data_IF_372277201117
#
_entry.id   IF_372277201117
#
_cell.length_a   1.000
_cell.length_b   1.000
_cell.length_c   1.000
_cell.angle_alpha   90.00
_cell.angle_beta   90.00
_cell.angle_gamma   90.00
#
_symmetry.space_group_name_H-M   'P 1'
#
loop_
_entity.id
_entity.type
_entity.pdbx_description
1 polymer ?
#
# COMPACT_ATOMS: atom_id res chain seq x y z
N UNK A 1 14.58 1.04 13.83
CA UNK A 1 13.28 0.06 13.44
C UNK A 1 13.34 -0.67 12.30
N UNK A 2 12.21 -1.41 12.46
CA UNK A 2 12.03 -2.93 11.31
C UNK A 2 11.61 -1.81 10.23
N UNK A 3 10.43 -0.76 10.10
CA UNK A 3 9.74 -0.55 9.84
C UNK A 3 10.47 0.70 8.70
N UNK A 4 11.90 1.19 9.29
CA UNK A 4 13.07 2.29 8.91
C UNK A 4 13.43 1.75 7.57
N UNK A 5 14.11 0.65 8.32
CA UNK A 5 15.20 -0.32 7.49
C UNK A 5 14.30 -0.91 5.95
N UNK A 6 13.07 -1.19 6.11
CA UNK A 6 12.45 -1.77 5.29
C UNK A 6 11.81 -0.72 3.78
N UNK A 7 12.06 0.55 4.64
CA UNK A 7 11.66 2.04 3.69
C UNK A 7 13.13 2.68 3.41
N UNK A 8 14.23 2.34 3.89
CA UNK A 8 15.15 2.78 3.08
C UNK A 8 15.88 1.61 2.07
N UNK A 9 15.17 0.60 2.42
CA UNK A 9 15.90 -0.93 1.02
C UNK A 9 15.10 -0.28 0.14
N UNK A 10 13.54 -0.28 0.25
CA UNK A 10 12.40 -0.03 -0.71
C UNK A 10 12.98 1.36 -1.80
N UNK A 11 13.54 2.58 -0.83
CA UNK A 11 14.08 3.67 -1.97
C UNK A 11 14.96 3.23 -2.15
N UNK A 12 16.31 2.65 -1.78
CA UNK A 12 17.80 2.25 -2.54
C UNK A 12 17.70 1.45 -3.68
N UNK A 13 16.63 0.47 -3.74
CA UNK A 13 16.49 -0.48 -4.61
C UNK A 13 14.91 0.19 -5.87
N UNK A 14 14.11 0.74 -5.32
CA UNK A 14 12.77 1.22 -6.06
C UNK A 14 13.15 2.26 -7.28
N UNK A 15 14.20 3.66 -6.67
CA UNK A 15 13.94 4.83 -7.33
C UNK A 15 15.04 4.23 -8.35
N UNK A 16 15.01 4.82 -9.63
CA UNK A 16 16.16 5.02 -10.62
C UNK A 16 16.80 6.24 -10.38
N UNK A 17 17.82 5.81 -10.33
CA UNK A 17 19.24 7.46 -10.11
C UNK A 17 18.91 8.45 -11.45
N UNK A 18 18.64 9.51 -11.42
CA UNK A 18 18.26 10.96 -12.13
C UNK A 18 16.52 10.93 -12.12
N UNK A 19 15.52 10.44 -11.58
CA UNK A 19 14.21 10.86 -11.65
C UNK A 19 14.16 11.88 -10.60
N UNK A 20 13.82 13.37 -10.43
CA UNK A 20 13.21 13.94 -9.45
C UNK A 20 11.95 13.62 -9.03
N UNK A 21 12.09 12.73 -7.95
CA UNK A 21 10.70 11.90 -7.44
C UNK A 21 10.09 13.03 -6.15
N UNK A 22 9.89 13.95 -6.73
CA UNK A 22 9.42 15.04 -5.59
C UNK A 22 8.06 14.37 -4.45
N UNK A 23 7.23 13.64 -5.39
CA UNK A 23 6.37 12.69 -4.37
C UNK A 23 6.56 11.78 -3.69
N UNK A 24 7.85 10.84 -3.95
CA UNK A 24 8.20 9.77 -3.08
C UNK A 24 9.36 10.37 -2.01
N UNK A 25 10.08 11.63 -2.60
CA UNK A 25 10.24 12.47 -1.65
C UNK A 25 9.00 13.09 -0.20
N UNK A 26 8.38 13.71 -0.30
CA UNK A 26 7.17 14.05 0.18
C UNK A 26 6.73 13.08 1.02
N UNK A 27 6.29 11.69 0.35
CA UNK A 27 6.26 10.69 0.86
C UNK A 27 6.98 10.32 1.99
N UNK A 28 8.30 9.78 1.61
CA UNK A 28 9.38 9.25 2.89
C UNK A 28 9.48 10.68 3.96
N UNK A 29 9.74 11.86 3.66
CA UNK A 29 9.44 12.53 4.73
C UNK A 29 8.58 12.54 5.48
N UNK A 30 7.10 12.61 5.14
CA UNK A 30 5.57 12.43 6.15
C UNK A 30 6.31 11.31 6.88
N UNK A 31 6.29 10.20 6.12
CA UNK A 31 5.88 8.64 7.14
C UNK A 31 7.28 8.43 8.26
N UNK A 32 8.63 9.13 7.95
CA UNK A 32 9.46 9.54 8.81
C UNK A 32 9.55 10.56 10.41
N UNK A 33 8.45 11.71 9.77
CA UNK A 33 7.87 12.07 11.23
C UNK A 33 6.55 11.36 11.86
N UNK A 34 5.67 10.88 11.09
CA UNK A 34 4.88 10.28 11.75
C UNK A 34 5.62 9.47 12.28
N UNK A 35 7.01 8.11 12.20
CA UNK A 35 7.70 7.42 12.84
C UNK A 35 8.11 8.23 14.28
N UNK A 36 8.47 9.79 14.29
CA UNK A 36 9.21 10.44 15.24
C UNK A 36 7.88 10.50 16.17
N UNK A 37 6.65 11.06 15.72
CA UNK A 37 5.70 11.36 16.65
C UNK A 37 4.99 9.73 17.13
N UNK A 38 5.64 8.87 17.33
CA UNK A 38 5.24 7.66 17.70
C UNK A 38 4.17 7.11 16.88
N UNK A 39 3.48 7.08 15.85
CA UNK A 39 2.54 6.56 15.06
C UNK A 39 3.12 4.95 14.67
N UNK A 40 2.17 3.98 14.86
CA UNK A 40 2.78 3.13 14.87
C UNK A 40 3.40 2.21 13.87
N UNK A 41 4.14 1.70 13.98
CA UNK A 41 5.28 1.56 12.68
C UNK A 41 4.95 0.02 11.73
N UNK A 42 3.61 -0.48 11.96
CA UNK A 42 3.40 -1.10 11.00
C UNK A 42 2.31 -0.82 9.86
N UNK A 43 1.75 0.54 10.48
CA UNK A 43 0.62 1.18 10.38
C UNK A 43 1.41 2.51 9.00
N UNK A 44 2.35 2.71 9.61
CA UNK A 44 3.51 3.61 8.85
C UNK A 44 3.94 3.01 7.66
N UNK A 45 4.66 1.76 8.00
CA UNK A 45 5.09 0.37 6.89
C UNK A 45 4.20 0.48 5.86
N UNK A 46 2.99 0.30 5.90
CA UNK A 46 2.02 -0.24 4.65
C UNK A 46 1.60 0.84 4.29
N UNK A 47 1.31 2.15 5.24
CA UNK A 47 1.39 3.21 4.46
C UNK A 47 2.07 4.06 3.12
N UNK A 48 3.71 3.58 3.50
CA UNK A 48 4.56 3.90 3.10
C UNK A 48 4.28 3.08 1.50
N UNK A 49 4.39 1.38 1.64
CA UNK A 49 4.25 0.81 0.75
C UNK A 49 2.84 1.04 -0.08
N UNK A 50 1.59 1.05 0.61
CA UNK A 50 0.64 1.51 -0.55
C UNK A 50 0.74 2.84 -1.32
N UNK A 51 1.44 4.02 -1.11
CA UNK A 51 1.65 5.50 -1.48
C UNK A 51 2.59 5.19 -2.24
N UNK A 52 3.80 4.37 -1.98
CA UNK A 52 4.97 3.99 -2.77
C UNK A 52 3.99 3.23 -4.31
N UNK A 53 3.39 1.94 -4.22
CA UNK A 53 2.82 2.04 -5.48
C UNK A 53 2.03 2.44 -6.34
N UNK A 54 1.50 3.16 -5.22
CA UNK A 54 0.57 3.95 -6.21
C UNK A 54 1.20 5.05 -7.14
N UNK A 55 2.05 5.39 -6.76
CA UNK A 55 2.85 6.79 -7.15
C UNK A 55 3.62 6.31 -8.48
N UNK A 56 3.98 4.78 -8.63
CA UNK A 56 4.53 4.18 -9.19
C UNK A 56 3.89 3.32 -10.42
N UNK A 57 2.09 3.87 -10.17
CA UNK A 57 1.29 3.28 -10.80
C UNK A 57 0.77 1.55 -10.85
N UNK A 58 1.53 0.83 -10.10
CA UNK A 58 1.04 -0.41 -9.59
C UNK A 58 -0.31 -0.85 -8.99
N UNK A 59 -0.44 0.35 -8.29
CA UNK A 59 -1.96 0.17 -6.82
C UNK A 59 -2.86 0.99 -7.28
N UNK A 60 -4.20 0.42 -8.56
CA UNK A 60 -5.20 1.54 -8.98
C UNK A 60 -5.94 1.77 -7.56
N UNK A 61 -6.73 3.02 -8.18
CA UNK A 61 -8.01 3.61 -7.32
C UNK A 61 -8.71 2.46 -6.87
N UNK A 62 -9.13 2.26 -5.48
CA UNK A 62 -9.88 1.27 -4.58
C UNK A 62 -11.41 1.72 -4.94
N UNK A 63 -11.73 2.55 -6.13
CA UNK A 63 -13.23 3.27 -6.14
C UNK A 63 -14.12 2.60 -6.93
N UNK A 64 -13.45 1.88 -7.75
CA UNK A 64 -14.66 0.80 -9.05
C UNK A 64 -13.74 -0.47 -9.52
N UNK A 65 -14.29 -1.39 -9.81
CA UNK A 65 -13.92 -2.41 -10.45
C UNK A 65 -13.61 -2.08 -11.84
N UNK A 66 -12.21 -2.93 -11.97
CA UNK A 66 -11.77 -2.72 -12.85
C UNK A 66 -12.23 -3.69 -14.49
N UNK A 67 -12.89 -4.87 -14.05
CA UNK A 67 -13.79 -5.74 -15.08
C UNK A 67 -15.26 -4.79 -15.48
N UNK A 68 -15.64 -4.29 -14.60
CA UNK A 68 -17.51 -3.57 -14.40
C UNK A 68 -17.49 -2.60 -14.42
N UNK A 69 -16.65 -1.37 -14.22
CA UNK A 69 -16.54 -0.51 -13.64
C UNK A 69 -17.39 -0.18 -12.19
N UNK A 70 -18.32 -0.99 -11.25
CA UNK A 70 -19.30 -1.03 -10.40
C UNK A 70 -18.05 -0.42 -8.99
N UNK A 71 -18.78 0.42 -8.46
CA UNK A 71 -17.95 1.15 -6.88
C UNK A 71 -18.29 0.03 -6.01
N UNK A 72 -19.48 -0.94 -6.21
CA UNK A 72 -20.32 -1.91 -4.80
C UNK A 72 -19.07 -3.38 -5.07
N UNK A 73 -19.34 -3.97 -3.86
CA UNK A 73 -18.87 -5.08 -3.72
C UNK A 73 -17.45 -5.40 -3.92
N UNK A 74 -16.49 -4.48 -3.94
CA UNK A 74 -15.33 -4.73 -4.39
C UNK A 74 -14.27 -5.74 -3.10
N UNK A 75 -14.11 -7.29 -3.61
CA UNK A 75 -13.49 -8.30 -2.81
C UNK A 75 -11.84 -8.91 -3.26
N UNK A 76 -11.07 -7.98 -4.09
CA UNK A 76 -10.49 -9.09 -4.62
C UNK A 76 -9.41 -7.59 -5.55
N UNK A 77 -8.13 -7.39 -5.32
CA UNK A 77 -6.73 -7.09 -6.33
C UNK A 77 -6.55 -7.89 -7.03
N UNK A 78 -6.11 -7.31 -8.00
CA UNK A 78 -5.62 -8.13 -9.48
C UNK A 78 -5.10 -7.29 -10.70
N UNK A 79 -3.69 -7.07 -10.53
CA UNK A 79 -2.79 -6.28 -11.18
C UNK A 79 -3.58 -6.40 -12.84
N UNK A 80 -3.20 -7.76 -13.50
CA UNK A 80 -3.75 -7.90 -14.57
C UNK A 80 -5.14 -7.93 -15.21
N UNK A 81 -6.16 -7.60 -13.88
CA UNK A 81 -7.42 -7.51 -14.41
C UNK A 81 -8.03 -5.87 -13.98
N UNK A 82 -7.37 -5.08 -13.80
CA UNK A 82 -7.19 -3.99 -14.09
C UNK A 82 -7.59 -3.21 -12.55
N UNK A 83 -7.33 -4.22 -11.71
CA UNK A 83 -6.93 -3.61 -9.99
C UNK A 83 -8.46 -4.18 -9.74
N UNK A 84 -8.60 -3.46 -8.87
CA UNK A 84 -9.96 -3.97 -7.73
C UNK A 84 -11.09 -4.66 -8.18
N UNK A 85 -11.56 -6.11 -7.74
CA UNK A 85 -12.39 -6.32 -8.72
C UNK A 85 -13.63 -6.61 -7.49
N UNK A 86 -15.06 -6.63 -8.34
CA UNK A 86 -16.23 -7.31 -7.13
C UNK A 86 -16.41 -8.24 -7.47
N UNK A 87 -17.27 -8.97 -6.79
CA UNK A 87 -17.60 -10.37 -6.24
C UNK A 87 -18.38 -10.84 -7.58
N UNK A 88 -18.96 -10.38 -8.70
CA UNK A 88 -19.28 -11.13 -9.51
C UNK A 88 -18.18 -10.92 -10.71
N UNK A 89 -16.93 -9.81 -10.69
CA UNK A 89 -15.92 -10.15 -11.86
C UNK A 89 -15.02 -10.62 -11.07
N UNK A 90 -14.74 -10.58 -9.78
CA UNK A 90 -13.82 -12.19 -9.40
C UNK A 90 -13.95 -13.37 -9.66
N UNK A 91 -12.89 -13.70 -10.57
CA UNK A 91 -12.93 -15.30 -10.96
C UNK A 91 -12.27 -16.06 -10.08
N UNK A 92 -11.75 -15.85 -8.80
CA UNK A 92 -10.63 -16.66 -8.08
C UNK A 92 -9.36 -16.63 -8.28
N UNK A 93 -9.02 -15.57 -9.05
CA UNK A 93 -7.93 -14.68 -9.71
C UNK A 93 -7.35 -13.41 -9.05
N UNK A 94 -6.06 -13.69 -8.40
CA UNK A 94 -5.55 -12.70 -7.62
C UNK A 94 -5.56 -12.44 -6.18
N UNK A 95 -5.49 -11.56 -5.59
CA UNK A 95 -5.83 -11.77 -3.82
C UNK A 95 -7.29 -11.41 -3.66
N UNK A 96 -7.95 -12.21 -2.91
CA UNK A 96 -8.65 -11.83 -1.95
C UNK A 96 -8.77 -10.82 -1.33
N UNK A 97 -9.36 -9.88 -1.02
CA UNK A 97 -9.40 -8.72 -0.09
C UNK A 97 -10.34 -8.41 1.22
N UNK A 98 -10.51 -8.64 2.13
CA UNK A 98 -12.07 -8.08 2.84
C UNK A 98 -12.35 -6.57 3.16
N UNK A 99 -13.45 -6.18 3.00
CA UNK A 99 -14.00 -4.97 3.40
C UNK A 99 -13.48 -4.60 4.11
N UNK A 100 -12.99 -4.88 4.88
CA UNK A 100 -12.70 -3.92 5.94
C UNK A 100 -11.49 -3.26 5.82
N UNK A 101 -10.21 -4.34 4.86
CA UNK A 101 -8.66 -3.85 4.22
C UNK A 101 -9.52 -2.67 2.90
N UNK A 102 -10.09 -3.14 2.28
CA UNK A 102 -10.63 -2.43 1.33
C UNK A 102 -11.22 -1.41 2.03
N UNK A 103 -11.73 -0.59 2.84
CA UNK A 103 -11.99 0.10 3.62
C UNK A 103 -10.84 1.03 3.91
N UNK A 104 -9.97 0.31 5.13
CA UNK A 104 -8.46 0.59 5.31
C UNK A 104 -7.65 1.20 4.13
N UNK A 105 -7.65 0.75 2.87
CA UNK A 105 -7.19 1.73 1.50
C UNK A 105 -7.47 2.85 1.47
N UNK A 106 -9.08 2.97 1.49
CA UNK A 106 -9.61 4.15 0.91
C UNK A 106 -9.11 5.39 1.96
N UNK A 107 -9.61 4.78 3.27
CA UNK A 107 -8.79 5.83 4.28
C UNK A 107 -7.79 6.57 4.21
N UNK A 108 -6.63 5.37 4.19
CA UNK A 108 -4.96 5.58 4.15
C UNK A 108 -4.60 6.76 2.52
N UNK A 109 -5.78 6.30 1.80
CA UNK A 109 -5.54 7.49 -0.04
C UNK A 109 -5.93 8.93 0.59
N UNK A 110 -6.54 8.74 1.78
CA UNK A 110 -7.28 10.39 2.27
C UNK A 110 -6.68 11.10 3.25
N UNK A 111 -5.97 10.34 3.93
CA UNK A 111 -5.42 10.90 5.06
C UNK A 111 -3.84 11.26 5.15
N UNK A 112 -3.36 12.25 5.70
CA UNK A 112 -1.91 12.39 5.91
C UNK A 112 -1.28 11.01 6.97
N UNK A 113 0.02 10.44 7.08
CA UNK A 113 0.53 9.39 7.89
C UNK A 113 0.31 9.82 9.27
N UNK A 114 0.56 11.06 9.66
CA UNK A 114 0.52 11.43 10.96
C UNK A 114 -0.83 11.25 11.68
N UNK A 115 -2.10 11.23 11.13
CA UNK A 115 -3.27 10.53 11.80
C UNK A 115 -3.41 9.55 11.88
N UNK A 116 -2.02 8.63 11.80
CA UNK A 116 -1.93 7.06 11.74
C UNK A 116 -1.66 6.92 13.31
N UNK A 117 -1.39 7.89 14.13
CA UNK A 117 -1.36 7.92 15.67
C UNK A 117 -2.87 7.39 16.09
N UNK A 118 -4.00 7.59 15.61
CA UNK A 118 -5.32 7.21 16.26
C UNK A 118 -5.38 5.34 15.97
N UNK A 119 -4.51 4.68 15.72
CA UNK A 119 -4.41 3.59 15.48
C UNK A 119 -3.70 2.56 15.87
N UNK A 120 -3.04 2.97 17.46
CA UNK A 120 -1.82 2.76 17.93
C UNK A 120 -2.93 1.40 18.61
N UNK A 121 -4.01 1.25 18.78
CA UNK A 121 -4.36 -0.23 19.51
C UNK A 121 -5.21 -1.28 18.72
N UNK A 122 -4.93 -0.76 17.36
CA UNK A 122 -5.11 -1.29 16.07
C UNK A 122 -4.57 -2.32 15.44
N UNK A 123 -4.05 -3.59 15.17
CA UNK A 123 -3.45 -4.54 14.54
C UNK A 123 -4.16 -4.37 13.36
N UNK A 124 -2.63 -4.11 12.01
CA UNK A 124 -3.48 -3.63 10.13
C UNK A 124 -3.76 -4.87 10.08
N UNK A 125 -4.42 -4.79 9.00
CA UNK A 125 -5.04 -6.06 7.96
C UNK A 125 -4.06 -6.81 7.39
N UNK A 126 -4.42 -8.53 7.60
CA UNK A 126 -3.10 -8.97 6.95
C UNK A 126 -3.23 -9.20 6.15
N UNK A 127 -4.15 -9.67 5.42
CA UNK A 127 -4.53 -10.09 3.80
C UNK A 127 -4.22 -8.85 3.35
N UNK A 128 -4.34 -7.55 3.66
CA UNK A 128 -3.83 -6.08 2.29
C UNK A 128 -2.36 -6.09 2.85
N UNK A 129 -1.86 -6.23 4.10
CA UNK A 129 -0.37 -6.80 4.36
C UNK A 129 0.30 -7.68 3.16
N UNK A 130 0.04 -8.88 3.39
CA UNK A 130 0.13 -9.99 2.22
C UNK A 130 0.32 -9.07 0.75
N UNK A 131 -0.76 -8.80 0.75
CA UNK A 131 -0.88 -7.96 -0.77
C UNK A 131 0.25 -7.10 -1.24
N UNK A 132 0.03 -5.90 -0.06
CA UNK A 132 1.07 -5.10 -0.67
C UNK A 132 2.85 -5.26 -0.38
N UNK A 133 3.03 -6.26 0.55
CA UNK A 133 3.96 -6.80 0.57
C UNK A 133 4.55 -7.58 -0.50
N UNK A 134 3.52 -8.62 -1.40
CA UNK A 134 3.80 -8.89 -2.53
C UNK A 134 4.13 -7.99 -3.63
N UNK A 135 3.39 -6.91 -3.68
CA UNK A 135 3.28 -6.03 -5.10
C UNK A 135 4.88 -5.23 -4.40
N UNK A 136 5.08 -4.88 -3.84
CA UNK A 136 6.41 -4.56 -3.55
C UNK A 136 7.46 -5.38 -4.07
N UNK A 137 7.57 -6.88 -3.33
CA UNK A 137 8.49 -7.75 -4.06
C UNK A 137 8.64 -7.74 -5.57
N UNK A 138 7.27 -7.91 -5.84
CA UNK A 138 6.95 -7.79 -7.56
C UNK A 138 7.62 -6.29 -8.42
N UNK A 139 7.55 -5.32 -7.65
CA UNK A 139 7.65 -4.59 -7.93
C UNK A 139 9.73 -4.26 -8.40
N UNK A 140 10.13 -4.44 -7.01
CA UNK A 140 12.03 -4.56 -7.17
C UNK A 140 12.17 -5.68 -7.72
N UNK A 141 11.61 -6.41 -8.24
CA UNK A 141 11.93 -8.03 -8.46
C UNK A 141 13.16 -8.62 -7.88
N UNK A 142 12.64 -8.00 -6.29
CA UNK A 142 13.52 -8.84 -5.72
C UNK A 142 12.31 -9.21 -3.87
N UNK A 143 13.22 -10.15 -2.97
CA UNK A 143 12.62 -9.76 -1.46
C UNK A 143 13.70 -8.42 -1.29
N UNK A 144 12.31 -7.96 0.24
CA UNK A 144 13.20 -7.18 0.94
C UNK A 144 14.19 -8.24 2.24
N UNK A 145 14.95 -7.78 2.41
CA UNK A 145 15.87 -8.52 3.61
C UNK A 145 15.57 -8.39 5.03
N UNK A 146 14.67 -7.00 5.27
CA UNK A 146 14.33 -6.08 5.90
C UNK A 146 13.08 -6.46 6.66
N UNK A 147 12.52 -7.53 5.75
CA UNK A 147 10.87 -8.11 6.52
C UNK A 147 10.96 -9.76 6.04
#
# INVERSE_FOLDING_TARGET
SKALFAISETLSKGIKEEQKEDEIFRLTSAVFESLKIKSPPDWVLNYFFLWFLKLNGVFPSPNFCGGCGTKENLVAFNSDLGGFLCSNCYKREGFFLKSESIAVIKEMLKIHPSQLLEKNEKTFPKDLQNVLYLKIQDFLGSSLKSI
#
